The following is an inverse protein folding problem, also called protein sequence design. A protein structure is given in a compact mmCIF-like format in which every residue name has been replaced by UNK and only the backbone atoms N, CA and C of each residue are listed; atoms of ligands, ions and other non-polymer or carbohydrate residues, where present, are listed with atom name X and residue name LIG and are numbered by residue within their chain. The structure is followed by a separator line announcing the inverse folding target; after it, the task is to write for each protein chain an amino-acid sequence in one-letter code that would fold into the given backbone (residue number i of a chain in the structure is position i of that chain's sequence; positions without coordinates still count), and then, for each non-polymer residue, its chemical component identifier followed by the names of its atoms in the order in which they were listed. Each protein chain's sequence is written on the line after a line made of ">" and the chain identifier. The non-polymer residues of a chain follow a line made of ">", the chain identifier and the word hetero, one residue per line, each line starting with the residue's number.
data_IF_221721690547
#
_entry.id   IF_221721690547
#
_cell.length_a   1.000
_cell.length_b   1.000
_cell.length_c   1.000
_cell.angle_alpha   90.00
_cell.angle_beta   90.00
_cell.angle_gamma   90.00
#
_symmetry.space_group_name_H-M   'P 1'
#
loop_
_entity.id
_entity.type
_entity.pdbx_description
1 polymer ?
#
# COMPACT_ATOMS: atom_id res chain seq x y z
N UNK A 1 -29.42 -33.98 13.46
CA UNK A 1 -29.24 -32.49 13.22
C UNK A 1 -27.97 -31.80 13.90
N UNK A 2 -27.46 -32.53 14.88
CA UNK A 2 -26.43 -32.01 16.17
C UNK A 2 -25.16 -32.03 15.34
N UNK A 3 -25.27 -32.95 14.11
CA UNK A 3 -23.82 -33.16 13.36
C UNK A 3 -23.71 -31.98 11.90
N UNK A 4 -24.75 -30.87 12.36
CA UNK A 4 -24.49 -29.92 11.18
C UNK A 4 -24.34 -28.81 11.62
N UNK A 5 -24.68 -28.49 12.79
CA UNK A 5 -24.27 -27.46 13.47
C UNK A 5 -22.78 -27.08 13.91
N UNK A 6 -21.81 -27.64 14.08
CA UNK A 6 -20.72 -27.42 13.96
C UNK A 6 -20.15 -26.96 12.57
N UNK A 7 -20.62 -27.60 11.71
CA UNK A 7 -20.28 -27.38 10.02
C UNK A 7 -20.91 -25.64 9.73
N UNK A 8 -21.90 -25.60 10.11
CA UNK A 8 -22.12 -24.02 9.81
C UNK A 8 -21.56 -23.17 10.80
N UNK A 9 -21.67 -23.57 11.88
CA UNK A 9 -20.65 -22.15 13.11
C UNK A 9 -19.32 -22.22 11.85
N UNK A 10 -18.47 -23.54 11.31
CA UNK A 10 -17.72 -23.03 10.69
C UNK A 10 -17.12 -21.97 9.74
N UNK A 11 -18.54 -22.37 8.76
CA UNK A 11 -18.90 -22.00 7.38
C UNK A 11 -19.13 -20.38 7.79
N UNK A 12 -19.75 -20.44 8.92
CA UNK A 12 -20.41 -18.83 9.62
C UNK A 12 -18.43 -17.98 9.99
N UNK A 13 -17.81 -18.56 10.41
CA UNK A 13 -16.55 -18.06 10.97
C UNK A 13 -15.66 -17.75 9.65
N UNK A 14 -15.60 -18.39 9.20
CA UNK A 14 -14.78 -18.46 7.95
C UNK A 14 -15.05 -17.33 6.76
N UNK A 15 -16.53 -17.22 6.67
CA UNK A 15 -17.37 -16.15 5.70
C UNK A 15 -17.03 -14.85 6.78
N UNK A 16 -17.32 -14.67 7.81
CA UNK A 16 -17.16 -12.85 8.66
C UNK A 16 -15.81 -13.06 8.33
N UNK A 17 -14.75 -13.78 8.72
CA UNK A 17 -13.04 -13.72 8.78
C UNK A 17 -12.80 -13.13 7.51
N UNK A 18 -13.15 -13.79 6.14
CA UNK A 18 -12.93 -13.20 4.91
C UNK A 18 -13.79 -12.06 4.93
N UNK A 19 -15.07 -11.93 5.12
CA UNK A 19 -15.53 -10.36 5.07
C UNK A 19 -14.40 -9.30 5.96
N UNK A 20 -14.27 -9.69 6.96
CA UNK A 20 -13.30 -8.62 7.68
C UNK A 20 -11.97 -8.09 6.65
N UNK A 21 -11.52 -9.52 6.76
CA UNK A 21 -9.95 -9.56 5.96
C UNK A 21 -10.03 -8.50 4.50
N UNK A 22 -11.47 -8.87 3.80
CA UNK A 22 -11.49 -7.95 2.14
C UNK A 22 -11.41 -6.60 2.93
N UNK A 23 -12.56 -5.89 3.68
CA UNK A 23 -12.70 -5.15 4.63
C UNK A 23 -11.16 -4.13 4.91
N UNK A 24 -10.81 -4.67 5.15
CA UNK A 24 -9.39 -3.87 5.72
C UNK A 24 -8.54 -3.91 4.55
N UNK A 25 -8.60 -4.68 3.89
CA UNK A 25 -7.54 -4.36 2.61
C UNK A 25 -7.43 -3.33 2.03
N UNK A 26 -6.55 -2.36 1.72
CA UNK A 26 -6.16 -0.90 1.35
C UNK A 26 -6.13 -0.01 2.32
N UNK A 27 -6.94 -0.30 3.56
CA UNK A 27 -6.71 0.51 4.29
C UNK A 27 -5.20 0.77 4.78
N UNK A 28 -5.14 2.55 4.51
CA UNK A 28 -3.94 3.40 4.89
C UNK A 28 -3.29 3.31 6.87
N UNK A 29 -2.66 2.56 6.87
CA UNK A 29 -2.24 2.46 8.64
C UNK A 29 -0.91 3.54 8.43
N UNK A 30 -0.55 4.03 9.72
CA UNK A 30 0.31 4.66 10.83
C UNK A 30 1.67 3.54 9.97
N UNK A 31 2.91 4.77 9.68
CA UNK A 31 3.94 4.03 9.01
C UNK A 31 5.05 3.90 10.04
N UNK A 32 6.06 2.64 10.23
CA UNK A 32 7.27 2.49 10.86
C UNK A 32 8.17 3.77 11.38
N UNK A 33 8.26 4.63 10.35
CA UNK A 33 9.20 5.53 10.14
C UNK A 33 10.17 5.52 9.86
N UNK A 34 10.46 4.44 9.18
CA UNK A 34 12.07 3.43 8.69
C UNK A 34 12.04 4.98 7.77
N UNK A 35 13.15 5.03 7.51
CA UNK A 35 14.04 6.27 6.29
C UNK A 35 14.25 4.97 5.16
N UNK A 36 13.91 5.54 3.69
CA UNK A 36 14.16 4.67 2.49
C UNK A 36 15.06 6.09 1.65
N UNK A 37 16.17 5.90 1.60
CA UNK A 37 17.31 6.84 0.56
C UNK A 37 16.33 6.46 -0.49
N UNK A 38 17.21 7.60 -1.42
CA UNK A 38 16.71 8.16 -2.23
C UNK A 38 17.59 7.42 -3.92
N UNK A 39 18.92 6.54 -3.11
CA UNK A 39 20.18 5.59 -3.77
C UNK A 39 19.33 4.31 -3.87
N UNK A 40 18.44 3.91 -2.82
CA UNK A 40 17.81 2.98 -2.61
C UNK A 40 16.07 2.45 -3.74
N UNK A 41 16.18 3.71 -4.19
CA UNK A 41 14.30 3.77 -5.04
C UNK A 41 15.23 4.34 -6.63
N UNK A 42 16.02 4.57 -6.33
CA UNK A 42 16.53 5.36 -8.01
C UNK A 42 15.68 6.63 -8.49
N UNK A 43 15.39 7.52 -7.50
CA UNK A 43 14.35 8.52 -7.84
C UNK A 43 14.98 9.86 -6.57
N UNK A 44 14.10 10.86 -7.00
CA UNK A 44 14.54 12.29 -6.20
C UNK A 44 13.48 12.14 -5.61
N UNK A 45 13.02 12.76 -4.34
CA UNK A 45 11.80 13.03 -3.35
C UNK A 45 10.93 13.95 -3.84
N UNK A 46 10.01 13.99 -3.91
CA UNK A 46 8.66 15.01 -3.88
C UNK A 46 9.15 16.44 -3.00
N UNK A 47 9.07 17.62 -3.33
CA UNK A 47 9.57 18.45 -2.56
C UNK A 47 8.30 18.41 -1.01
N UNK A 48 7.16 17.91 -0.92
CA UNK A 48 6.39 17.76 0.13
C UNK A 48 6.78 16.59 0.65
N UNK A 49 6.71 15.44 -0.50
CA UNK A 49 6.01 13.96 -0.03
C UNK A 49 6.49 12.74 -0.94
N UNK A 50 6.26 11.32 -1.47
CA UNK A 50 6.37 10.48 -1.59
C UNK A 50 5.65 9.64 -2.07
N UNK A 51 5.46 8.86 -2.67
CA UNK A 51 4.65 7.62 -2.85
C UNK A 51 5.34 6.70 -3.51
N UNK A 52 5.52 5.61 -2.61
CA UNK A 52 6.21 4.42 -3.23
C UNK A 52 5.33 3.83 -3.55
N UNK A 53 5.51 2.49 -4.64
CA UNK A 53 4.17 1.65 -4.86
C UNK A 53 5.19 0.47 -5.40
N UNK A 54 4.85 -0.73 -4.44
CA UNK A 54 5.55 -1.65 -5.15
C UNK A 54 5.08 -3.06 -5.49
N UNK A 55 5.13 -3.06 -6.61
CA UNK A 55 4.60 -3.81 -7.90
C UNK A 55 5.04 -5.00 -8.09
N UNK A 56 4.16 -5.75 -8.86
CA UNK A 56 4.78 -6.82 -10.06
C UNK A 56 4.35 -6.98 -11.67
N UNK A 57 4.89 -7.69 -12.23
CA UNK A 57 4.76 -7.86 -13.40
C UNK A 57 3.08 -8.20 -13.89
N UNK A 58 2.45 -9.12 -13.14
CA UNK A 58 1.25 -9.80 -13.55
C UNK A 58 0.66 -9.66 -12.41
N UNK A 59 0.57 -8.30 -11.49
CA UNK A 59 -0.70 -7.75 -10.27
C UNK A 59 -1.23 -6.85 -11.31
N UNK A 60 -2.74 -7.02 -11.43
CA UNK A 60 -4.05 -6.50 -12.13
C UNK A 60 -4.16 -5.37 -11.08
N UNK A 61 -4.30 -5.68 -9.54
CA UNK A 61 -4.50 -5.25 -8.28
C UNK A 61 -3.42 -3.92 -8.69
N UNK A 62 -2.42 -3.80 -9.05
CA UNK A 62 -0.83 -3.05 -9.15
C UNK A 62 -1.52 -2.19 -10.33
N UNK A 63 -2.00 -2.52 -10.92
CA UNK A 63 -2.21 -1.29 -12.27
C UNK A 63 -3.82 -0.65 -12.15
N UNK A 64 -4.10 -1.45 -11.13
CA UNK A 64 -5.87 -0.22 -10.55
C UNK A 64 -5.06 0.84 -9.90
N UNK A 65 -4.41 0.25 -8.36
CA UNK A 65 -3.44 0.90 -7.72
C UNK A 65 -2.79 2.26 -8.28
N UNK A 66 -1.88 1.87 -9.55
CA UNK A 66 -1.26 3.07 -10.03
C UNK A 66 -2.42 4.13 -10.87
N UNK A 67 -2.88 3.56 -11.37
CA UNK A 67 -4.34 4.42 -12.12
C UNK A 67 -4.54 5.65 -11.32
N UNK A 68 -5.26 4.96 -9.76
CA UNK A 68 -5.93 5.71 -9.01
C UNK A 68 -5.24 6.72 -8.10
N UNK A 69 -3.55 6.04 -7.90
CA UNK A 69 -2.84 7.61 -7.36
C UNK A 69 -2.51 7.87 -7.99
N UNK A 70 -2.03 7.72 -9.47
CA UNK A 70 -1.67 8.81 -10.75
C UNK A 70 -2.75 9.91 -10.45
N UNK A 71 -4.17 9.88 -10.53
CA UNK A 71 -5.30 10.24 -10.72
C UNK A 71 -5.49 11.28 -9.74
N UNK A 72 -5.26 10.38 -8.42
CA UNK A 72 -5.12 11.58 -7.51
C UNK A 72 -4.25 12.58 -7.64
N UNK A 73 -3.00 12.46 -7.49
CA UNK A 73 -2.14 13.10 -7.47
C UNK A 73 -1.52 14.18 -8.41
N UNK A 74 -2.24 14.00 -10.08
CA UNK A 74 -1.87 14.41 -11.23
C UNK A 74 -1.74 16.05 -11.24
N UNK A 75 -2.48 16.68 -10.33
CA UNK A 75 -2.37 18.16 -9.86
C UNK A 75 -1.29 18.20 -9.27
N UNK A 76 -0.92 17.91 -8.13
CA UNK A 76 0.64 17.85 -7.13
C UNK A 76 2.02 17.85 -7.50
N UNK A 77 2.34 18.71 -7.59
CA UNK A 77 3.96 19.06 -8.51
C UNK A 77 4.44 18.56 -7.61
N UNK A 78 4.32 19.11 -6.24
CA UNK A 78 4.85 18.78 -4.54
C UNK A 78 5.08 17.45 -4.55
N UNK A 79 4.48 16.32 -4.78
CA UNK A 79 4.31 14.71 -4.62
C UNK A 79 5.06 14.20 -5.47
N UNK A 80 5.94 13.05 -5.45
CA UNK A 80 6.69 12.33 -6.19
C UNK A 80 5.69 11.00 -6.52
N UNK A 81 5.25 10.29 -7.52
CA UNK A 81 4.86 9.07 -7.48
C UNK A 81 6.13 8.22 -8.34
N UNK A 82 6.66 7.13 -7.00
CA UNK A 82 7.21 5.94 -7.66
C UNK A 82 7.07 4.86 -7.65
N UNK A 83 6.84 4.16 -8.81
CA UNK A 83 6.66 2.77 -8.43
C UNK A 83 7.96 1.69 -8.60
N UNK A 84 8.20 0.73 -7.80
CA UNK A 84 9.31 -0.35 -7.36
C UNK A 84 8.93 -1.20 -7.88
N UNK A 85 9.70 -2.39 -8.82
CA UNK A 85 9.65 -3.69 -9.10
C UNK A 85 9.76 -4.67 -8.18
N UNK A 86 9.17 -5.20 -6.97
CA UNK A 86 9.26 -5.87 -6.12
C UNK A 86 10.27 -6.83 -6.20
N UNK A 87 10.05 -7.65 -7.68
CA UNK A 87 11.07 -8.75 -7.34
C UNK A 87 12.62 -8.12 -8.19
N UNK A 88 12.65 -6.76 -8.62
CA UNK A 88 14.32 -6.51 -8.91
C UNK A 88 14.60 -5.50 -7.70
N UNK A 89 14.47 -5.33 -6.64
CA UNK A 89 14.23 -5.11 -5.31
C UNK A 89 14.42 -5.28 -4.12
N UNK A 90 14.70 -6.49 -4.00
CA UNK A 90 14.65 -7.63 -3.07
C UNK A 90 14.91 -7.00 -1.90
N UNK A 91 16.12 -7.11 -1.72
CA UNK A 91 17.18 -5.85 -0.60
C UNK A 91 16.01 -5.10 0.44
N UNK A 92 15.30 -4.00 -0.74
CA UNK A 92 14.88 -2.69 0.18
C UNK A 92 13.50 -4.05 0.36
N UNK A 93 12.97 -4.65 -0.52
CA UNK A 93 11.83 -5.23 0.11
C UNK A 93 11.48 -6.32 1.52
N UNK A 94 12.91 -6.89 1.67
CA UNK A 94 13.22 -7.80 2.97
C UNK A 94 13.37 -6.62 3.69
N UNK A 95 14.19 -5.02 3.91
CA UNK A 95 14.44 -4.41 4.75
C UNK A 95 13.24 -3.63 5.25
N UNK A 96 12.52 -3.08 4.00
CA UNK A 96 10.99 -2.48 4.19
C UNK A 96 9.69 -3.61 5.07
N UNK A 97 10.12 -4.79 4.71
CA UNK A 97 8.84 -5.62 4.98
C UNK A 97 8.16 -5.48 4.43
N UNK A 98 7.96 -6.16 3.18
CA UNK A 98 7.12 -5.65 2.01
C UNK A 98 6.88 -7.37 1.61
N UNK A 99 5.62 -7.93 1.99
CA UNK A 99 5.17 -9.00 2.19
C UNK A 99 4.11 -9.24 0.78
N UNK A 100 3.45 -8.24 0.57
CA UNK A 100 2.32 -8.34 -0.94
C UNK A 100 2.77 -7.40 -1.97
N UNK A 101 2.13 -7.26 -2.75
CA UNK A 101 1.77 -6.33 -3.91
C UNK A 101 0.40 -6.35 -4.14
N UNK A 102 -0.05 -5.21 -4.76
CA UNK A 102 0.55 -3.79 -4.09
C UNK A 102 0.60 -3.65 -2.79
N UNK A 103 2.11 -3.01 -2.38
CA UNK A 103 2.15 -2.25 -1.18
C UNK A 103 2.49 -0.61 -1.72
N UNK A 104 1.71 0.21 -0.89
CA UNK A 104 1.87 1.79 -1.17
C UNK A 104 2.59 2.68 0.11
N UNK A 105 3.82 2.88 0.34
CA UNK A 105 4.54 3.73 1.12
C UNK A 105 4.62 5.15 0.89
N UNK A 106 3.98 5.78 2.17
CA UNK A 106 3.91 7.71 2.00
C UNK A 106 5.40 7.99 2.42
N UNK A 107 5.91 8.53 1.92
CA UNK A 107 7.15 9.03 2.29
C UNK A 107 6.63 10.65 2.84
N UNK A 108 7.73 11.60 3.77
CA UNK A 108 7.64 12.83 4.03
C UNK A 108 8.79 13.21 2.77
N UNK A 109 9.17 14.75 2.85
CA UNK A 109 9.95 15.23 2.30
C UNK A 109 11.35 14.68 2.66
N UNK A 110 11.61 13.95 3.50
CA UNK A 110 13.00 13.88 4.32
C UNK A 110 13.53 11.72 4.52
N UNK A 111 12.16 11.23 3.22
CA UNK A 111 12.19 9.52 2.79
C UNK A 111 11.77 8.65 4.35
N UNK A 112 11.24 9.72 5.60
CA UNK A 112 10.87 8.90 6.82
C UNK A 112 9.29 8.54 6.16
N UNK A 113 8.77 7.02 6.47
CA UNK A 113 7.50 6.59 6.22
C UNK A 113 6.85 7.03 7.06
N UNK A 114 5.75 7.66 6.63
CA UNK A 114 4.41 8.13 7.19
C UNK A 114 3.52 7.15 7.46
N UNK A 115 3.09 6.88 6.36
CA UNK A 115 1.97 5.75 5.83
C UNK A 115 2.36 4.54 5.47
N UNK A 116 1.40 3.49 5.46
CA UNK A 116 1.60 2.36 4.63
C UNK A 116 -0.01 1.63 3.88
N UNK A 117 -0.22 1.46 2.60
CA UNK A 117 -1.29 0.64 2.80
C UNK A 117 -0.90 -0.69 2.09
N UNK A 118 -1.40 -1.91 2.46
CA UNK A 118 -1.11 -3.05 2.08
C UNK A 118 -2.17 -3.27 0.84
N UNK A 119 -1.85 -3.49 -0.18
CA UNK A 119 -3.19 -3.46 -1.26
C UNK A 119 -3.24 -2.23 -1.72
N UNK A 120 -4.85 -2.05 -2.94
CA UNK A 120 -4.55 -0.62 -3.44
C UNK A 120 -4.92 0.14 -2.38
N UNK A 121 -4.67 1.08 -1.87
CA UNK A 121 -5.18 2.28 -0.91
C UNK A 121 -6.71 2.44 -1.59
N UNK A 122 -7.37 3.30 -0.52
CA UNK A 122 -9.05 3.43 -0.65
C UNK A 122 -8.45 5.12 -1.01
N UNK A 123 -9.72 5.44 -1.95
CA UNK A 123 -9.64 6.79 -2.59
C UNK A 123 -9.53 7.77 -1.52
N UNK A 124 -10.49 7.79 -1.06
CA UNK A 124 -11.02 8.80 0.36
C UNK A 124 -10.02 8.66 1.50
N UNK A 125 -9.29 7.52 1.85
CA UNK A 125 -8.04 7.42 2.79
C UNK A 125 -6.93 7.94 1.88
N UNK A 126 -6.53 8.06 0.66
CA UNK A 126 -5.80 8.49 0.27
C UNK A 126 -5.76 10.09 0.21
N UNK A 127 -6.66 10.33 -0.50
CA UNK A 127 -6.76 11.82 -0.50
C UNK A 127 -6.65 12.53 1.20
N UNK A 128 -7.16 12.19 1.78
CA UNK A 128 -6.76 12.43 3.42
C UNK A 128 -5.68 12.52 3.92
N UNK A 129 -4.75 11.34 3.42
CA UNK A 129 -3.38 11.48 3.60
C UNK A 129 -2.43 12.50 3.38
N UNK A 130 -2.59 12.59 2.00
CA UNK A 130 -2.18 13.64 1.01
C UNK A 130 -2.41 15.01 1.44
N UNK A 131 -3.55 14.89 2.04
CA UNK A 131 -3.57 16.66 2.37
C UNK A 131 -3.55 17.12 3.53
N UNK A 132 -2.64 15.54 4.67
CA UNK A 132 -2.22 15.53 6.07
C UNK A 132 -0.76 16.30 5.37
N UNK A 133 0.07 15.60 5.06
CA UNK A 133 1.19 15.33 4.46
C UNK A 133 1.85 16.84 4.14
#
# INVERSE_FOLDING_TARGET
>A
MESLLPLVLLLALTSITGIIYRARKGDIKKGRRLQILESEIGASYGKRASILQFSTTFCSECRSAKAMVKDVVKELTDISYIELDAESNLDLVRRVDIRSTPTTIFLDKNGYEIARAKGAPKRDQLIKVIGAL
#
